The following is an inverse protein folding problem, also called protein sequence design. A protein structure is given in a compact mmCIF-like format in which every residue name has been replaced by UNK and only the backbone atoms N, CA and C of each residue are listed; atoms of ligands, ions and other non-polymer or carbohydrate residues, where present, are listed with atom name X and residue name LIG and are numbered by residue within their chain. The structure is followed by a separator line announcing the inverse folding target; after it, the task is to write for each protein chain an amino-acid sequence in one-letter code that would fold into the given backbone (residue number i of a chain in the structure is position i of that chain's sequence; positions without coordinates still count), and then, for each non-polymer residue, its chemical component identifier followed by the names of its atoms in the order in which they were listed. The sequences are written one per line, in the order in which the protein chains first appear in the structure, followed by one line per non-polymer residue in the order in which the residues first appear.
data_IF_625691125671
#
_entry.id   IF_625691125671
#
_cell.length_a   1.000
_cell.length_b   1.000
_cell.length_c   1.000
_cell.angle_alpha   90.00
_cell.angle_beta   90.00
_cell.angle_gamma   90.00
#
_symmetry.space_group_name_H-M   'P 1'
#
loop_
_entity.id
_entity.type
_entity.pdbx_description
1 polymer ?
#
# COMPACT_ATOMS: atom_id res chain seq x y z
N UNK A 1 -26.61 -0.32 -2.31
CA UNK A 1 -25.32 0.38 -1.23
C UNK A 1 -24.01 -0.32 -1.92
N UNK A 2 -23.14 0.60 -2.40
CA UNK A 2 -21.75 0.81 -3.71
C UNK A 2 -20.69 0.46 -2.81
N UNK A 3 -19.60 -0.42 -2.97
CA UNK A 3 -18.39 -0.36 -2.70
C UNK A 3 -17.88 0.33 -3.36
N UNK A 4 -17.01 1.34 -3.11
CA UNK A 4 -16.25 2.25 -4.02
C UNK A 4 -14.68 0.90 -4.16
N UNK A 5 -14.09 0.40 -4.93
CA UNK A 5 -12.77 -0.22 -5.34
C UNK A 5 -12.71 -0.23 -6.67
N UNK A 6 -11.52 0.47 -7.08
CA UNK A 6 -11.12 0.38 -8.43
C UNK A 6 -9.91 0.05 -9.18
N UNK A 7 -9.29 -0.96 -7.88
CA UNK A 7 -7.98 -2.13 -8.16
C UNK A 7 -8.03 -2.90 -6.74
N UNK A 8 -8.15 -4.26 -7.32
CA UNK A 8 -7.35 -5.44 -6.24
C UNK A 8 -6.19 -5.61 -6.62
N UNK A 9 -4.59 -5.33 -5.80
CA UNK A 9 -3.60 -5.42 -6.22
C UNK A 9 -3.14 -7.06 -5.43
N UNK A 10 -2.14 -8.07 -5.37
CA UNK A 10 -1.27 -8.50 -4.59
C UNK A 10 -0.50 -7.69 -4.02
N UNK A 11 0.54 -8.18 -2.65
CA UNK A 11 1.62 -7.55 -2.39
C UNK A 11 2.75 -7.71 -3.39
N UNK A 12 2.68 -9.00 -4.07
CA UNK A 12 3.76 -9.12 -5.40
C UNK A 12 3.89 -8.00 -6.32
N UNK A 13 2.02 -7.80 -6.85
CA UNK A 13 2.14 -7.00 -7.84
C UNK A 13 2.18 -5.51 -7.53
N UNK A 14 1.59 -5.41 -6.05
CA UNK A 14 1.72 -3.31 -5.27
C UNK A 14 3.35 -3.55 -5.58
N UNK A 15 4.17 -4.37 -4.82
CA UNK A 15 5.51 -4.30 -5.19
C UNK A 15 6.32 -3.94 -6.57
N UNK A 16 5.62 -4.48 -7.25
CA UNK A 16 5.99 -4.63 -9.14
C UNK A 16 5.53 -3.38 -9.61
N UNK A 17 4.76 -2.95 -9.51
CA UNK A 17 4.00 -1.56 -9.81
C UNK A 17 5.02 -0.28 -9.16
N UNK A 18 5.29 -0.58 -8.18
CA UNK A 18 5.72 0.33 -7.16
C UNK A 18 7.50 0.44 -7.96
N UNK A 19 7.95 -0.63 -7.61
CA UNK A 19 9.24 -0.70 -8.30
C UNK A 19 9.22 -0.19 -9.84
N UNK A 20 8.65 -0.60 -10.95
CA UNK A 20 8.76 -0.04 -12.29
C UNK A 20 8.55 1.63 -12.10
N UNK A 21 7.38 1.99 -11.20
CA UNK A 21 7.36 3.77 -10.82
C UNK A 21 8.37 4.32 -10.44
N UNK A 22 9.31 3.56 -9.55
CA UNK A 22 10.36 4.29 -8.95
C UNK A 22 11.77 3.93 -9.66
N UNK A 23 11.89 3.05 -10.57
CA UNK A 23 13.05 2.59 -11.46
C UNK A 23 14.10 2.14 -10.62
N UNK A 24 13.71 1.37 -9.53
CA UNK A 24 14.68 0.67 -8.66
C UNK A 24 13.78 -0.78 -8.14
N UNK A 25 14.43 -1.96 -8.74
CA UNK A 25 13.23 -3.15 -7.89
C UNK A 25 14.55 -3.74 -6.48
N UNK A 26 13.09 -3.54 -5.53
CA UNK A 26 13.87 -4.57 -4.08
C UNK A 26 13.28 -5.34 -4.35
N UNK A 27 13.75 -6.63 -3.98
CA UNK A 27 12.83 -7.68 -3.50
C UNK A 27 12.22 -7.44 -2.81
N UNK A 28 11.23 -8.15 -1.98
CA UNK A 28 10.69 -7.99 -1.00
C UNK A 28 10.97 -9.11 -0.35
N UNK A 29 11.47 -9.76 0.84
CA UNK A 29 11.20 -10.44 1.85
C UNK A 29 10.47 -11.04 1.82
N UNK A 30 10.03 -12.31 1.21
CA UNK A 30 8.89 -13.23 1.69
C UNK A 30 8.83 -13.39 3.08
N UNK A 31 7.98 -13.63 3.87
CA UNK A 31 7.05 -13.81 5.28
C UNK A 31 6.37 -14.38 5.54
N UNK A 32 6.75 -16.06 5.63
CA UNK A 32 5.67 -17.14 5.76
C UNK A 32 4.49 -16.51 6.89
N UNK A 33 3.41 -17.17 6.16
CA UNK A 33 2.33 -16.84 7.01
C UNK A 33 2.28 -17.04 8.04
N UNK A 34 2.35 -18.09 8.58
CA UNK A 34 2.85 -18.17 10.26
C UNK A 34 3.71 -17.85 11.30
N UNK A 35 4.61 -17.20 10.47
CA UNK A 35 5.60 -16.10 11.23
C UNK A 35 5.09 -14.83 11.60
N UNK A 36 4.06 -14.16 10.14
CA UNK A 36 3.79 -12.74 10.05
C UNK A 36 2.15 -13.27 11.19
N UNK A 37 1.55 -14.11 11.14
CA UNK A 37 0.34 -14.17 11.99
C UNK A 37 1.30 -14.15 13.45
N UNK A 38 2.26 -15.03 14.30
CA UNK A 38 2.82 -15.24 15.24
C UNK A 38 3.38 -14.20 15.55
N UNK A 39 5.01 -13.61 15.31
CA UNK A 39 5.33 -12.52 15.59
C UNK A 39 4.45 -11.31 15.06
N UNK A 40 3.82 -11.30 14.02
CA UNK A 40 3.69 -9.67 14.00
C UNK A 40 2.52 -9.69 14.96
N UNK A 41 1.65 -10.40 15.17
CA UNK A 41 0.56 -10.32 16.38
C UNK A 41 1.33 -9.70 18.01
N UNK A 42 2.51 -10.65 18.21
CA UNK A 42 3.33 -10.34 19.27
C UNK A 42 3.62 -8.91 19.76
N UNK A 43 4.48 -8.86 18.61
CA UNK A 43 5.15 -7.03 18.11
C UNK A 43 4.16 -6.45 18.09
N UNK A 44 3.04 -6.62 17.74
CA UNK A 44 2.02 -5.27 17.33
C UNK A 44 0.96 -4.83 18.91
N UNK A 45 0.67 -6.35 19.48
CA UNK A 45 0.50 -5.76 21.04
C UNK A 45 1.31 -5.41 22.03
N UNK A 46 3.38 -5.77 21.81
CA UNK A 46 4.08 -4.84 22.68
C UNK A 46 4.06 -3.54 22.06
N UNK A 47 4.05 -3.28 20.90
CA UNK A 47 3.98 -1.60 20.28
C UNK A 47 2.71 -0.98 20.59
N UNK A 48 1.02 -1.76 20.76
CA UNK A 48 0.13 -0.93 21.11
C UNK A 48 -0.04 -0.18 22.31
N UNK A 49 0.69 0.08 23.52
CA UNK A 49 1.14 0.81 24.34
C UNK A 49 1.90 2.41 23.40
N UNK A 50 2.61 2.36 22.77
CA UNK A 50 2.87 3.44 22.15
C UNK A 50 1.92 4.32 21.66
N UNK A 51 1.81 5.85 21.38
CA UNK A 51 1.23 6.80 20.98
C UNK A 51 0.97 6.59 19.66
N UNK A 52 2.31 6.17 18.39
CA UNK A 52 2.21 6.09 17.50
C UNK A 52 2.70 4.86 16.62
N UNK A 53 1.66 3.95 17.12
CA UNK A 53 2.28 2.35 16.68
C UNK A 53 2.65 1.96 15.06
N UNK A 54 3.45 2.09 14.69
CA UNK A 54 3.47 1.66 13.33
C UNK A 54 3.25 0.53 12.30
N UNK A 55 2.70 -0.49 13.93
CA UNK A 55 2.03 -1.97 13.74
C UNK A 55 0.92 -2.31 14.51
N UNK A 56 -0.21 -2.20 14.51
CA UNK A 56 -1.20 -3.10 15.28
C UNK A 56 -2.52 -4.48 15.27
N UNK A 57 -2.15 -5.13 16.73
CA UNK A 57 -3.37 -6.38 15.94
C UNK A 57 -4.00 -6.27 14.76
N UNK A 58 -5.17 -5.60 15.09
CA UNK A 58 -5.88 -4.78 13.36
C UNK A 58 -5.66 -5.12 12.65
N UNK A 59 -4.33 -4.58 11.78
CA UNK A 59 -4.06 -4.67 10.98
C UNK A 59 -3.15 -5.70 10.74
N UNK A 60 -2.43 -6.08 11.02
CA UNK A 60 -1.93 -7.54 11.10
C UNK A 60 -2.69 -8.54 10.63
N UNK A 61 -4.06 -8.68 11.26
CA UNK A 61 -5.21 -9.32 10.80
C UNK A 61 -5.96 -9.19 9.69
N UNK A 62 -6.18 -7.57 9.29
CA UNK A 62 -6.03 -7.38 7.99
C UNK A 62 -5.52 -7.81 6.83
N UNK A 63 -4.36 -7.54 7.00
CA UNK A 63 -2.90 -7.59 6.13
C UNK A 63 -2.92 -9.39 6.16
N UNK A 64 -3.27 -10.45 6.95
CA UNK A 64 -2.98 -11.91 6.74
C UNK A 64 -4.34 -11.90 5.94
N UNK A 65 -5.97 -11.62 6.30
CA UNK A 65 -6.65 -11.71 5.83
C UNK A 65 -7.27 -11.80 4.32
N UNK A 66 -6.44 -10.31 3.79
CA UNK A 66 -6.60 -9.96 2.30
C UNK A 66 -8.20 -10.16 2.11
N UNK A 67 -7.79 -8.43 0.64
CA UNK A 67 -9.34 -7.73 0.78
C UNK A 67 -9.34 -8.35 -1.07
N UNK A 68 -10.36 -8.62 -1.36
CA UNK A 68 -10.77 -8.77 -2.90
C UNK A 68 -12.44 -8.09 -2.84
N UNK A 69 -12.87 -6.63 -3.24
CA UNK A 69 -13.70 -6.56 -3.35
C UNK A 69 -14.06 -6.10 -4.96
N UNK A 70 -15.40 -6.19 -4.91
CA UNK A 70 -15.88 -5.92 -6.56
C UNK A 70 -16.25 -4.40 -6.45
N UNK A 71 -16.14 -3.76 -7.29
CA UNK A 71 -16.15 -2.11 -7.39
C UNK A 71 -17.47 -1.72 -8.95
N UNK A 72 -17.35 -2.56 -9.71
CA UNK A 72 -18.22 -3.03 -10.69
C UNK A 72 -19.75 -2.46 -10.98
N UNK A 73 -20.44 -2.62 -9.44
CA UNK A 73 -21.30 -2.11 -9.58
C UNK A 73 -21.63 -0.25 -9.55
N UNK A 74 -20.70 -0.04 -8.67
CA UNK A 74 -20.87 1.46 -9.11
C UNK A 74 -20.53 1.99 -10.12
N UNK A 75 -19.54 1.11 -10.98
CA UNK A 75 -19.44 1.91 -12.55
C UNK A 75 -20.40 1.72 -13.28
N UNK A 76 -21.33 0.44 -12.88
CA UNK A 76 -22.31 0.11 -13.80
C UNK A 76 -23.40 0.76 -13.43
N UNK A 77 -23.80 1.64 -12.10
CA UNK A 77 -25.34 1.77 -12.07
C UNK A 77 -25.09 3.53 -11.50
N UNK A 78 -24.05 3.71 -11.62
CA UNK A 78 -23.36 5.40 -11.14
C UNK A 78 -22.27 5.77 -11.97
N UNK A 79 -21.96 5.09 -12.85
CA UNK A 79 -21.49 5.02 -14.24
C UNK A 79 -19.97 5.88 -13.80
N UNK A 80 -19.63 5.59 -12.73
CA UNK A 80 -18.42 5.57 -11.91
C UNK A 80 -16.62 5.61 -12.45
N UNK A 81 -16.46 5.96 -13.28
CA UNK A 81 -14.87 6.10 -13.75
C UNK A 81 -14.12 5.64 -12.75
N UNK A 82 -12.89 4.65 -12.67
CA UNK A 82 -12.05 4.72 -10.98
C UNK A 82 -10.61 5.02 -12.15
N UNK A 83 -9.74 6.33 -11.64
CA UNK A 83 -8.78 6.70 -11.60
C UNK A 83 -7.86 5.34 -11.72
N UNK A 84 -7.08 4.95 -13.18
CA UNK A 84 -6.31 3.89 -13.03
C UNK A 84 -4.86 3.95 -11.58
N UNK A 85 -4.75 2.64 -10.99
CA UNK A 85 -4.07 2.81 -9.80
C UNK A 85 -2.79 2.89 -9.60
N UNK A 86 -1.98 3.24 -11.03
CA UNK A 86 -0.48 3.51 -11.51
C UNK A 86 -0.46 5.01 -11.51
N UNK A 87 -1.78 5.69 -11.66
CA UNK A 87 -1.98 7.18 -11.78
C UNK A 87 -2.24 7.62 -10.08
N UNK A 88 -2.68 7.06 -9.19
CA UNK A 88 -2.35 7.00 -8.18
C UNK A 88 -1.26 6.98 -6.88
N UNK A 89 -0.68 5.95 -7.29
CA UNK A 89 0.81 5.58 -7.07
C UNK A 89 1.55 6.67 -7.69
N UNK A 90 2.15 7.30 -8.68
CA UNK A 90 2.50 7.95 -9.04
C UNK A 90 2.38 8.98 -7.97
N UNK A 91 1.16 9.82 -8.49
CA UNK A 91 1.10 11.32 -7.29
C UNK A 91 0.96 10.92 -6.08
N UNK A 92 1.07 9.69 -5.65
CA UNK A 92 0.97 9.74 -3.95
C UNK A 92 2.74 9.65 -3.88
N UNK A 93 3.61 9.28 -4.58
CA UNK A 93 4.84 9.16 -4.79
C UNK A 93 5.61 10.30 -4.38
N UNK A 94 5.25 11.29 -5.63
CA UNK A 94 5.79 12.62 -5.86
C UNK A 94 5.57 13.46 -4.83
N UNK A 95 3.88 13.44 -4.06
CA UNK A 95 3.65 13.87 -3.03
C UNK A 95 4.63 13.67 -1.71
N UNK A 96 4.87 12.44 -1.46
CA UNK A 96 5.65 11.91 -0.51
C UNK A 96 7.47 12.50 -0.80
N UNK A 97 7.82 13.09 -2.43
CA UNK A 97 9.22 13.25 -2.59
C UNK A 97 8.91 14.94 -2.29
N UNK A 98 8.13 15.32 -2.65
CA UNK A 98 8.20 16.90 -2.29
C UNK A 98 8.32 17.36 -1.01
N UNK A 99 7.74 16.88 0.03
CA UNK A 99 6.42 17.36 1.11
C UNK A 99 8.20 16.60 2.14
N UNK A 100 8.94 15.53 1.39
CA UNK A 100 10.28 15.31 2.39
C UNK A 100 10.02 14.12 2.95
N UNK A 101 9.21 13.74 2.83
CA UNK A 101 8.30 12.28 3.59
C UNK A 101 9.41 11.08 2.92
N UNK A 102 9.73 11.26 1.75
CA UNK A 102 10.73 9.88 1.01
C UNK A 102 12.21 10.04 1.77
N UNK A 103 12.63 8.89 2.48
CA UNK A 103 13.73 8.77 3.24
C UNK A 103 14.84 8.66 2.31
N UNK A 104 14.66 8.33 1.17
CA UNK A 104 15.58 7.76 0.39
C UNK A 104 15.44 8.58 -1.13
N UNK A 105 16.59 9.26 -1.78
CA UNK A 105 16.07 9.73 -3.36
C UNK A 105 15.80 8.38 -4.36
N UNK A 106 14.93 8.59 -4.64
CA UNK A 106 14.35 7.77 -5.68
C UNK A 106 14.21 8.43 -7.00
N UNK A 107 15.42 7.19 -7.64
CA UNK A 107 15.56 7.44 -8.91
C UNK A 107 14.35 8.26 -10.09
N UNK A 108 13.20 8.10 -10.19
CA UNK A 108 12.45 7.87 -11.32
C UNK A 108 11.54 9.21 -10.40
N UNK A 109 12.34 9.75 -9.09
CA UNK A 109 11.45 11.06 -8.51
C UNK A 109 12.27 11.98 -7.97
N UNK A 110 13.15 12.36 -8.85
CA UNK A 110 13.95 13.55 -8.19
C UNK A 110 12.98 14.66 -7.41
N UNK A 111 13.53 15.10 -6.23
CA UNK A 111 12.99 16.09 -5.50
C UNK A 111 12.68 17.39 -7.04
N UNK A 112 11.77 17.89 -7.17
CA UNK A 112 11.72 19.05 -8.35
C UNK A 112 12.14 20.27 -6.99
N UNK A 113 13.73 20.98 -7.57
CA UNK A 113 14.05 22.33 -7.49
C UNK A 113 13.14 23.34 -7.36
N UNK A 114 12.11 23.92 -6.32
CA UNK A 114 11.57 25.39 -6.38
C UNK A 114 12.39 26.19 -6.84
#
# INVERSE_FOLDING_TARGET
RYLLNGATLTTGEAVALLADLIGSWRLPIPIPRFVAGSLGMSLARLAASRPDPLLCPAMVRTLLHGHRYDGSLATRDLGLEYTPIRRTLDRTIRWLVDFGFAYKKLPGYPKLSA
#
